data_IF_557639337333
#
_entry.id   IF_557639337333
#
_cell.length_a   1.000
_cell.length_b   1.000
_cell.length_c   1.000
_cell.angle_alpha   90.00
_cell.angle_beta   90.00
_cell.angle_gamma   90.00
#
_symmetry.space_group_name_H-M   'P 1'
#
loop_
_entity.id
_entity.type
_entity.pdbx_description
1 polymer ?
#
# COMPACT_ATOMS: atom_id res chain seq x y z
N UNK A 1 -9.28 14.02 -10.32
CA UNK A 1 -8.16 13.83 -9.19
C UNK A 1 -7.35 14.08 -9.58
N UNK A 2 -6.50 15.11 -8.45
CA UNK A 2 -5.52 15.73 -8.58
C UNK A 2 -4.26 14.63 -8.40
N UNK A 3 -3.32 14.17 -8.70
CA UNK A 3 -1.90 13.56 -8.72
C UNK A 3 -1.49 14.57 -7.51
N UNK A 4 -0.82 14.01 -5.92
CA UNK A 4 -0.30 14.53 -5.11
C UNK A 4 0.96 13.99 -5.01
N UNK A 5 1.71 14.62 -4.15
CA UNK A 5 3.24 14.41 -4.11
C UNK A 5 3.77 13.19 -3.95
N UNK A 6 2.94 12.16 -2.85
CA UNK A 6 2.91 10.82 -2.37
C UNK A 6 3.18 9.86 -4.10
N UNK A 7 2.13 10.01 -4.71
CA UNK A 7 1.71 9.94 -5.72
C UNK A 7 2.62 9.44 -6.84
N UNK A 8 3.23 10.50 -6.92
CA UNK A 8 4.62 10.88 -7.74
C UNK A 8 6.04 10.20 -7.30
N UNK A 9 5.75 10.17 -5.62
CA UNK A 9 7.47 9.59 -5.13
C UNK A 9 6.95 8.20 -5.37
N UNK A 10 5.95 7.51 -5.21
CA UNK A 10 5.40 6.27 -5.54
C UNK A 10 5.83 6.04 -6.68
N UNK A 11 5.52 6.18 -7.85
CA UNK A 11 5.11 6.50 -9.32
C UNK A 11 6.78 6.49 -9.68
N UNK A 12 7.84 6.89 -8.92
CA UNK A 12 9.64 7.00 -9.20
C UNK A 12 10.19 5.68 -8.45
N UNK A 13 9.49 5.48 -7.18
CA UNK A 13 10.03 4.13 -6.77
C UNK A 13 9.69 3.28 -7.45
N UNK A 14 7.94 2.89 -8.09
CA UNK A 14 8.13 1.67 -8.92
C UNK A 14 9.15 1.29 -10.18
N UNK A 15 9.24 2.59 -10.73
CA UNK A 15 9.76 2.91 -12.24
C UNK A 15 11.42 2.52 -11.83
N UNK A 16 11.83 3.11 -10.61
CA UNK A 16 13.34 2.68 -10.06
C UNK A 16 13.58 1.10 -9.91
N UNK A 17 12.01 0.77 -9.23
CA UNK A 17 11.96 -0.95 -8.88
C UNK A 17 12.05 -1.74 -10.06
N UNK A 18 11.53 -1.11 -11.11
CA UNK A 18 10.86 -1.68 -12.43
C UNK A 18 12.20 -2.22 -13.20
N UNK A 19 13.28 -1.27 -13.47
CA UNK A 19 14.35 -1.06 -13.63
C UNK A 19 15.41 -2.29 -12.88
N UNK A 20 15.42 -1.69 -11.50
CA UNK A 20 15.84 -2.81 -10.82
C UNK A 20 15.89 -4.17 -10.61
N UNK A 21 14.43 -4.73 -10.77
CA UNK A 21 14.29 -6.09 -11.00
C UNK A 21 14.97 -6.17 -12.74
N UNK A 22 15.32 -5.79 -13.54
CA UNK A 22 15.77 -6.83 -14.78
C UNK A 22 17.24 -7.33 -14.35
N UNK A 23 18.12 -6.69 -12.96
CA UNK A 23 19.09 -6.86 -12.68
C UNK A 23 19.68 -7.74 -11.50
N UNK A 24 18.67 -7.39 -10.78
CA UNK A 24 18.57 -8.47 -9.12
C UNK A 24 18.01 -9.62 -9.52
N UNK A 25 17.91 -10.33 -8.28
CA UNK A 25 17.52 -11.59 -8.15
C UNK A 25 16.37 -10.94 -7.50
N UNK A 26 15.34 -11.52 -7.45
CA UNK A 26 13.74 -11.59 -7.27
C UNK A 26 13.43 -11.52 -6.11
N UNK A 27 14.31 -12.56 -5.10
CA UNK A 27 14.22 -11.69 -3.46
C UNK A 27 14.55 -10.34 -2.89
N UNK A 28 15.63 -10.46 -3.41
CA UNK A 28 16.27 -8.79 -3.93
C UNK A 28 14.82 -7.58 -4.13
N UNK A 29 14.35 -7.67 -5.12
CA UNK A 29 13.45 -7.38 -5.78
C UNK A 29 12.11 -6.88 -5.02
N UNK A 30 11.53 -8.49 -4.27
CA UNK A 30 10.46 -8.51 -3.23
C UNK A 30 10.82 -7.99 -1.98
N UNK A 31 11.61 -7.88 -1.82
CA UNK A 31 12.49 -7.06 -0.36
C UNK A 31 12.01 -5.39 -0.51
N UNK A 32 12.78 -5.28 -1.69
CA UNK A 32 12.73 -3.77 -2.22
C UNK A 32 11.15 -3.12 -2.47
N UNK A 33 10.54 -3.74 -2.36
CA UNK A 33 9.34 -3.62 -3.06
C UNK A 33 8.39 -3.49 -1.20
N UNK A 34 8.48 -4.70 -1.01
CA UNK A 34 7.84 -4.38 0.48
C UNK A 34 8.23 -3.39 1.33
N UNK A 35 9.85 -3.21 1.29
CA UNK A 35 10.10 -1.80 2.13
C UNK A 35 9.13 -0.75 0.89
N UNK A 36 9.47 -0.29 -0.30
CA UNK A 36 8.46 0.39 -0.44
C UNK A 36 7.06 0.86 -0.32
N UNK A 37 5.98 -0.33 -0.57
CA UNK A 37 4.90 -0.29 -0.28
C UNK A 37 5.15 0.40 1.55
N UNK A 38 5.97 -0.62 2.32
CA UNK A 38 5.89 -0.16 3.83
C UNK A 38 5.67 1.25 4.14
N UNK A 39 7.01 1.96 3.39
CA UNK A 39 6.99 3.65 3.07
C UNK A 39 6.00 4.20 2.56
N UNK A 40 5.32 3.88 1.41
CA UNK A 40 3.99 4.62 1.24
C UNK A 40 2.90 4.47 1.94
N UNK A 41 2.81 3.43 2.74
CA UNK A 41 1.90 3.19 3.99
C UNK A 41 1.92 4.20 4.96
N UNK A 42 3.42 4.02 5.67
CA UNK A 42 3.28 5.48 6.62
C UNK A 42 3.10 6.45 6.17
N UNK A 43 3.86 7.08 4.88
CA UNK A 43 3.31 8.63 4.37
C UNK A 43 1.46 8.41 4.12
N UNK A 44 0.99 7.61 3.72
CA UNK A 44 -0.33 7.37 3.60
C UNK A 44 -1.19 7.86 5.07
N UNK A 45 -0.84 7.07 5.79
CA UNK A 45 -1.40 7.01 7.37
C UNK A 45 -1.14 8.62 8.10
N UNK A 46 -0.03 9.18 7.77
CA UNK A 46 0.34 10.33 8.51
C UNK A 46 -0.23 11.70 7.75
N UNK A 47 -0.18 11.24 6.27
CA UNK A 47 -1.38 11.96 5.32
C UNK A 47 -2.69 12.07 6.03
N UNK A 48 -3.19 11.51 6.91
CA UNK A 48 -4.60 10.94 7.35
C UNK A 48 -5.56 10.39 6.06
N UNK A 49 -4.68 9.27 5.58
CA UNK A 49 -5.44 8.61 4.38
C UNK A 49 -4.91 6.83 4.78
N UNK A 50 -5.85 6.58 6.20
CA UNK A 50 -5.48 5.21 6.74
C UNK A 50 -6.38 3.81 5.66
N UNK A 51 -7.37 4.45 5.39
CA UNK A 51 -7.47 3.05 4.02
C UNK A 51 -6.95 2.95 2.86
N UNK A 52 -6.01 3.31 2.56
CA UNK A 52 -4.96 3.95 1.36
C UNK A 52 -3.92 2.88 2.17
N UNK A 53 -3.33 3.25 3.45
CA UNK A 53 -2.20 2.76 3.92
C UNK A 53 -2.06 1.26 4.28
N UNK A 54 -3.24 1.13 4.67
CA UNK A 54 -3.62 -0.43 5.21
C UNK A 54 -3.93 -1.11 3.24
N UNK A 55 -4.68 -0.60 2.64
CA UNK A 55 -4.51 -1.02 1.47
C UNK A 55 -2.89 -1.61 0.63
N UNK A 56 -2.03 -0.43 0.53
CA UNK A 56 -0.95 -0.31 0.79
C UNK A 56 0.19 -1.81 1.61
N UNK A 57 0.28 -1.60 2.88
CA UNK A 57 0.32 -2.56 3.86
C UNK A 57 0.03 -4.20 3.59
N UNK A 58 -1.03 -4.32 2.93
CA UNK A 58 -1.83 -5.55 2.23
C UNK A 58 -0.50 -5.80 1.39
N UNK A 59 -0.38 -5.28 0.50
CA UNK A 59 0.54 -5.18 -0.78
C UNK A 59 1.77 -5.71 -0.30
N UNK A 60 2.37 -5.25 0.81
CA UNK A 60 3.62 -5.95 1.78
C UNK A 60 3.71 -7.30 1.57
N UNK A 61 1.77 -8.03 2.02
CA UNK A 61 1.44 -9.14 3.01
C UNK A 61 1.89 -10.13 1.37
N UNK A 62 0.98 -9.06 0.19
CA UNK A 62 1.42 -9.90 -0.80
C UNK A 62 2.89 -10.30 -1.38
N UNK A 63 3.80 -9.20 -1.15
CA UNK A 63 4.89 -9.69 -1.59
C UNK A 63 6.19 -10.63 -0.82
N UNK A 64 5.93 -10.43 0.73
CA UNK A 64 6.08 -11.59 1.47
C UNK A 64 5.59 -13.00 0.88
N UNK A 65 4.66 -12.91 -0.03
CA UNK A 65 4.16 -14.64 0.19
C UNK A 65 5.45 -14.94 -1.08
N UNK A 66 5.80 -14.23 -1.93
CA UNK A 66 6.77 -13.72 -2.87
C UNK A 66 7.81 -14.80 -2.39
N UNK A 67 8.36 -14.28 -1.38
CA UNK A 67 9.76 -14.39 -0.64
C UNK A 67 9.98 -15.55 0.20
N UNK A 68 8.34 -15.86 0.72
CA UNK A 68 8.65 -17.42 1.31
C UNK A 68 8.41 -18.68 0.50
N UNK A 69 8.33 -18.18 -0.88
CA UNK A 69 8.49 -19.24 -1.53
C UNK A 69 6.83 -20.33 -1.59
N UNK A 70 5.59 -19.71 -0.89
CA UNK A 70 4.47 -20.18 -1.03
C UNK A 70 4.23 -20.81 -2.07
N UNK A 71 3.24 -21.98 -2.32
CA UNK A 71 3.26 -22.91 -3.48
C UNK A 71 1.35 -23.61 -3.35
N UNK A 72 1.20 -23.66 -4.49
CA UNK A 72 -0.03 -23.96 -4.31
C UNK A 72 -1.39 -23.28 -3.52
N UNK A 73 -2.27 -23.96 -3.23
CA UNK A 73 -3.63 -23.37 -2.88
C UNK A 73 -3.10 -22.48 -1.66
N UNK A 74 -1.98 -22.26 -0.78
CA UNK A 74 -1.79 -21.45 0.21
C UNK A 74 -1.55 -20.55 -0.65
N UNK A 75 -0.23 -20.16 -1.57
CA UNK A 75 0.07 -19.29 -2.62
C UNK A 75 -1.15 -18.40 -2.19
N UNK A 76 -2.37 -19.20 -3.59
CA UNK A 76 -3.12 -19.00 -4.39
C UNK A 76 -4.45 -17.76 -3.65
N UNK A 77 -4.53 -18.51 -2.18
CA UNK A 77 -5.58 -17.93 -1.19
C UNK A 77 -4.49 -16.36 -0.44
N UNK A 78 -3.20 -16.62 -0.01
CA UNK A 78 -2.82 -16.03 0.75
C UNK A 78 -2.36 -14.40 -0.91
N UNK A 79 -1.79 -14.47 -1.21
CA UNK A 79 -0.98 -13.77 -2.28
C UNK A 79 -2.22 -12.81 -2.77
N UNK A 80 -3.46 -13.93 -3.54
CA UNK A 80 -4.92 -13.73 -4.00
C UNK A 80 -5.62 -12.25 -3.03
N UNK A 81 -5.69 -13.05 -1.91
CA UNK A 81 -5.95 -11.92 -0.72
C UNK A 81 -5.74 -11.58 -0.41
N UNK A 82 -4.19 -11.14 0.17
CA UNK A 82 -3.50 -9.72 -0.08
C UNK A 82 -3.91 -8.40 -0.92
N UNK A 83 -3.69 -8.98 -2.60
CA UNK A 83 -4.11 -8.37 -3.47
C UNK A 83 -5.17 -7.73 -3.96
N UNK A 84 -6.38 -8.49 -3.56
CA UNK A 84 -7.61 -8.13 -3.32
C UNK A 84 -8.07 -7.29 -2.36
N UNK A 85 -7.69 -7.60 -1.01
CA UNK A 85 -7.88 -6.45 -0.01
C UNK A 85 -7.16 -5.32 -0.04
N UNK A 86 -5.79 -5.29 -0.55
CA UNK A 86 -5.38 -3.99 -1.01
C UNK A 86 -5.50 -3.30 -1.89
N UNK A 87 -6.34 -3.75 -2.79
CA UNK A 87 -7.17 -3.11 -4.18
C UNK A 87 -8.75 -2.32 -3.62
N UNK A 88 -9.02 -3.44 -3.38
CA UNK A 88 -10.37 -3.00 -2.70
C UNK A 88 -10.55 -2.19 -1.50
N UNK A 89 -9.61 -1.82 -0.32
CA UNK A 89 -9.13 -0.57 0.52
C UNK A 89 -8.84 0.49 -0.33
N UNK A 90 -8.03 0.57 -1.55
CA UNK A 90 -7.37 1.97 -2.22
C UNK A 90 -8.81 2.02 -2.95
N UNK A 91 -9.35 1.27 -3.78
CA UNK A 91 -10.23 1.67 -4.25
C UNK A 91 -11.39 2.03 -3.35
N UNK A 92 -12.03 1.71 -2.61
CA UNK A 92 -13.10 2.05 -1.46
C UNK A 92 -12.98 3.22 -0.93
N UNK A 93 -11.60 3.43 -0.67
CA UNK A 93 -11.07 5.10 -0.16
C UNK A 93 -10.96 6.08 -1.20
N UNK A 94 -10.78 5.58 -2.35
CA UNK A 94 -10.50 6.96 -3.20
C UNK A 94 -12.07 6.90 -4.21
N UNK A 95 -13.09 6.14 -3.94
CA UNK A 95 -14.37 6.32 -4.15
C UNK A 95 -15.05 6.75 -3.04
N UNK A 96 -14.86 6.70 -2.05
CA UNK A 96 -15.40 7.75 -0.73
C UNK A 96 -16.29 6.33 0.10
N UNK A 97 -16.42 5.31 -0.14
CA UNK A 97 -17.04 4.29 0.00
C UNK A 97 -16.47 3.94 1.51
N UNK A 98 -15.68 4.04 1.85
CA UNK A 98 -14.91 4.33 3.60
C UNK A 98 -14.88 4.84 3.69
N UNK A 99 -15.44 5.11 5.23
CA UNK A 99 -15.92 6.44 6.42
C UNK A 99 -14.16 6.39 6.79
N UNK A 100 -13.84 7.97 7.12
CA UNK A 100 -12.64 8.34 7.26
C UNK A 100 -12.82 7.90 8.74
N UNK A 101 -12.59 7.31 9.60
CA UNK A 101 -12.39 7.02 10.80
C UNK A 101 -11.73 7.23 11.77
N UNK A 102 -10.60 7.82 11.11
CA UNK A 102 -9.07 8.18 12.09
C UNK A 102 -8.93 9.58 11.89
N UNK A 103 -9.92 10.63 10.98
CA UNK A 103 -9.92 12.05 11.23
C UNK A 103 -10.48 11.77 12.16
N UNK A 104 -10.12 12.89 13.37
CA UNK A 104 -11.58 13.49 14.84
C UNK A 104 -11.32 14.86 14.03
N UNK A 105 -12.61 14.64 13.58
CA UNK A 105 -13.19 16.11 13.76
C UNK A 105 -12.48 17.19 14.75
N UNK A 106 -11.92 18.00 14.41
CA UNK A 106 -10.75 19.49 15.30
C UNK A 106 -12.58 20.32 15.53
N UNK A 107 -13.35 19.71 16.15
CA UNK A 107 -14.59 20.57 15.54
C UNK A 107 -15.20 20.69 17.82
N UNK A 108 -14.20 20.67 18.78
CA UNK A 108 -14.38 20.95 19.57
C UNK A 108 -13.67 22.36 20.89
N UNK A 109 -13.46 23.05 19.93
CA UNK A 109 -12.87 24.65 20.88
C UNK A 109 -12.99 25.51 20.47
N UNK A 110 -13.79 26.33 19.99
CA UNK A 110 -13.49 27.50 19.47
C UNK A 110 -15.20 28.02 19.91
N UNK A 111 -15.85 27.80 20.46
CA UNK A 111 -17.04 29.12 21.11
C UNK A 111 -17.66 28.62 22.18
N UNK A 112 -16.48 29.68 22.95
CA UNK A 112 -17.49 30.68 24.40
C UNK A 112 -17.37 31.99 24.25
#
# INVERSE_FOLDING_TARGET
>A
MAIDGIDVAAFVGFAALAVASTTLEGAVVAAAAGGLLLSISIWRLYGGRPWEAIGWLAWVGAAVTIVLDLAGLTFLVTFGGFVLVGGALLAGSRLGVLVDVWSVDADGSAEN
#
